data_IF_951027503230
#
_entry.id   IF_951027503230
#
_cell.length_a   1.000
_cell.length_b   1.000
_cell.length_c   1.000
_cell.angle_alpha   90.00
_cell.angle_beta   90.00
_cell.angle_gamma   90.00
#
_symmetry.space_group_name_H-M   'P 1'
#
loop_
_entity.id
_entity.type
_entity.pdbx_description
1 polymer ?
#
# COMPACT_ATOMS: atom_id res chain seq x y z
N UNK A 1 0.45 11.30 9.17
CA UNK A 1 -0.46 10.03 9.27
C UNK A 1 -1.28 10.04 10.69
N UNK A 2 -0.22 11.00 11.56
CA UNK A 2 -0.32 11.11 12.93
C UNK A 2 -1.57 11.08 13.59
N UNK A 3 -2.28 11.85 13.01
CA UNK A 3 -3.94 12.47 13.77
C UNK A 3 -4.44 11.26 13.97
N UNK A 4 -5.12 10.73 12.24
CA UNK A 4 -5.59 9.49 12.33
C UNK A 4 -5.50 8.33 13.46
N UNK A 5 -4.02 7.93 13.15
CA UNK A 5 -3.56 6.49 13.61
C UNK A 5 -3.89 6.63 15.00
N UNK A 6 -3.51 7.96 16.27
CA UNK A 6 -3.44 8.61 17.59
C UNK A 6 -5.07 8.29 17.44
N UNK A 7 -5.86 8.99 16.86
CA UNK A 7 -7.41 9.27 17.53
C UNK A 7 -7.86 7.11 17.24
N UNK A 8 -7.61 6.45 16.48
CA UNK A 8 -8.14 5.26 16.34
C UNK A 8 -7.65 4.44 17.79
N UNK A 9 -6.25 4.81 17.96
CA UNK A 9 -5.73 3.45 18.64
C UNK A 9 -5.84 3.95 20.54
N UNK A 10 -5.82 5.63 20.67
CA UNK A 10 -6.45 5.88 21.47
C UNK A 10 -7.91 5.22 22.22
N UNK A 11 -8.81 5.15 21.14
CA UNK A 11 -10.35 4.43 21.30
C UNK A 11 -9.89 3.00 21.89
N UNK A 12 -8.54 2.43 21.98
CA UNK A 12 -8.76 0.82 21.87
C UNK A 12 -8.81 0.16 20.82
N UNK A 13 -9.25 0.82 19.67
CA UNK A 13 -8.41 0.07 18.21
C UNK A 13 -7.25 0.14 17.46
N UNK A 14 -7.10 -1.05 17.19
CA UNK A 14 -5.50 -0.64 15.83
C UNK A 14 -6.04 -0.67 14.75
N UNK A 15 -5.17 0.60 14.78
CA UNK A 15 -5.50 1.32 13.17
C UNK A 15 -4.23 0.44 12.46
N UNK A 16 -4.50 0.20 10.66
CA UNK A 16 -3.93 0.07 9.56
C UNK A 16 -3.73 0.78 8.19
N UNK A 17 -2.66 1.49 8.11
CA UNK A 17 -2.59 2.53 6.98
C UNK A 17 -2.55 1.20 5.73
N UNK A 18 -3.21 1.30 4.54
CA UNK A 18 -2.96 0.74 3.56
C UNK A 18 -3.22 2.03 2.09
N UNK A 19 -2.83 1.25 0.91
CA UNK A 19 -2.47 0.04 0.87
C UNK A 19 -0.53 -0.17 0.49
N UNK A 20 0.41 -0.44 1.30
CA UNK A 20 1.66 -0.54 1.15
C UNK A 20 1.88 -1.04 -0.15
N UNK A 21 2.83 -1.11 -1.51
CA UNK A 21 2.57 0.24 -2.08
C UNK A 21 2.23 0.52 -3.51
N UNK A 22 1.64 1.38 -3.88
CA UNK A 22 1.86 1.75 -5.21
C UNK A 22 0.71 0.79 -6.33
N UNK A 23 -1.03 0.46 -5.05
CA UNK A 23 -1.77 0.54 -5.80
C UNK A 23 -2.80 1.10 -5.86
N UNK A 24 -2.44 2.09 -7.21
CA UNK A 24 -2.98 3.35 -7.82
C UNK A 24 -4.10 3.44 -8.64
N UNK A 25 -4.41 2.12 -9.53
CA UNK A 25 -5.55 1.74 -9.89
C UNK A 25 -6.04 0.77 -9.65
N UNK A 26 -7.66 0.54 -9.94
CA UNK A 26 -8.62 -0.80 -9.59
C UNK A 26 -8.16 -1.43 -10.99
N UNK A 27 -7.92 -1.13 -11.97
CA UNK A 27 -7.47 -1.93 -13.58
C UNK A 27 -6.38 -3.20 -13.23
N UNK A 28 -6.75 -4.47 -13.31
CA UNK A 28 -6.02 -5.35 -13.02
C UNK A 28 -5.29 -5.36 -11.88
N UNK A 29 -5.92 -4.75 -10.90
CA UNK A 29 -5.48 -4.73 -9.70
C UNK A 29 -5.27 -6.17 -8.66
N UNK A 30 -6.10 -7.26 -9.28
CA UNK A 30 -5.65 -8.83 -8.96
C UNK A 30 -5.80 -9.24 -10.11
N UNK A 31 -4.81 -10.94 -9.85
CA UNK A 31 -4.96 -11.72 -11.34
C UNK A 31 -6.69 -11.81 -12.02
N UNK A 32 -6.76 -11.99 -13.01
CA UNK A 32 -7.67 -11.85 -14.11
C UNK A 32 -7.45 -13.13 -15.08
N UNK A 33 -8.47 -13.44 -15.73
CA UNK A 33 -9.10 -14.64 -16.92
C UNK A 33 -8.95 -13.45 -18.08
N UNK A 34 -7.66 -13.91 -19.14
CA UNK A 34 -7.91 -13.59 -20.22
C UNK A 34 -7.80 -14.26 -21.34
N UNK A 35 -8.80 -14.47 -22.50
CA UNK A 35 -8.71 -15.41 -23.50
C UNK A 35 -8.01 -17.12 -22.72
N UNK A 36 -8.69 -17.51 -21.80
CA UNK A 36 -8.68 -18.69 -20.96
C UNK A 36 -6.99 -18.53 -20.08
N UNK A 37 -5.96 -17.55 -20.21
CA UNK A 37 -4.75 -17.42 -19.72
C UNK A 37 -4.92 -16.15 -18.83
N UNK A 38 -4.25 -16.93 -17.68
CA UNK A 38 -3.95 -16.18 -16.22
C UNK A 38 -3.34 -14.87 -16.29
N UNK A 39 -3.67 -13.85 -15.97
CA UNK A 39 -2.56 -12.56 -16.29
C UNK A 39 -2.41 -11.57 -14.88
N UNK A 40 -1.06 -11.89 -14.33
CA UNK A 40 -1.16 -11.48 -12.89
C UNK A 40 -1.42 -10.10 -12.38
N UNK A 41 -1.43 -10.03 -11.36
CA UNK A 41 -1.87 -8.48 -11.00
C UNK A 41 -0.87 -7.59 -11.65
N UNK A 42 -1.01 -6.32 -11.88
CA UNK A 42 -0.69 -5.31 -12.52
C UNK A 42 0.98 -4.75 -11.67
N UNK A 43 1.81 -5.04 -12.25
CA UNK A 43 3.20 -4.23 -11.42
C UNK A 43 3.20 -2.43 -11.58
N UNK A 44 3.23 -2.20 -10.73
CA UNK A 44 4.01 -0.41 -10.53
C UNK A 44 5.15 -0.59 -10.27
N UNK A 45 5.83 -0.24 -11.76
CA UNK A 45 7.25 -0.38 -11.61
C UNK A 45 7.67 1.11 -11.81
N UNK A 46 8.10 1.42 -10.29
CA UNK A 46 8.39 3.11 -9.79
C UNK A 46 10.03 2.74 -9.67
N UNK A 47 10.80 3.74 -9.62
CA UNK A 47 12.16 4.10 -9.01
C UNK A 47 12.41 4.38 -7.83
N UNK A 48 13.93 3.73 -6.98
CA UNK A 48 13.73 4.32 -5.44
C UNK A 48 13.54 5.22 -5.09
N UNK A 49 13.70 6.64 -5.89
CA UNK A 49 13.86 8.17 -5.67
C UNK A 49 12.32 8.26 -5.73
N UNK A 50 11.59 7.82 -6.70
CA UNK A 50 10.05 8.38 -6.56
C UNK A 50 9.43 8.07 -5.70
N UNK A 51 9.61 6.08 -5.23
CA UNK A 51 9.13 5.52 -4.18
C UNK A 51 9.42 6.17 -2.53
N UNK A 52 10.56 6.64 -2.41
CA UNK A 52 10.73 7.28 -0.93
C UNK A 52 10.27 8.92 -0.79
N UNK A 53 10.28 9.35 -2.29
CA UNK A 53 10.06 10.96 -1.98
C UNK A 53 8.33 11.26 -1.94
N UNK A 54 7.73 10.28 -2.93
CA UNK A 54 6.00 10.53 -2.95
C UNK A 54 5.66 9.12 -2.48
N UNK A 55 5.55 8.10 -2.86
CA UNK A 55 4.61 7.26 -2.91
C UNK A 55 4.64 6.81 -1.18
N UNK A 56 5.90 6.30 -0.57
CA UNK A 56 6.38 5.71 0.44
C UNK A 56 6.45 6.86 1.25
N UNK A 57 6.59 7.94 1.50
CA UNK A 57 6.82 9.02 2.55
C UNK A 57 5.66 9.05 3.61
N UNK A 58 4.44 9.24 3.21
CA UNK A 58 3.80 9.14 4.57
C UNK A 58 3.15 7.89 5.32
N UNK A 59 4.11 6.91 4.64
CA UNK A 59 4.26 5.40 5.78
C UNK A 59 4.95 5.70 6.53
N UNK A 60 6.01 6.10 7.05
CA UNK A 60 7.34 6.86 7.70
C UNK A 60 6.46 7.45 9.33
N UNK A 61 5.41 8.58 8.55
CA UNK A 61 4.86 9.33 9.64
C UNK A 61 3.85 8.19 10.70
N UNK A 62 3.01 7.23 9.55
CA UNK A 62 2.74 5.99 10.29
C UNK A 62 3.52 5.25 11.63
N UNK A 63 4.36 5.35 10.57
CA UNK A 63 5.50 4.12 12.00
C UNK A 63 6.04 5.22 13.00
N UNK A 64 6.17 6.45 12.94
CA UNK A 64 6.35 7.37 13.78
C UNK A 64 5.25 7.24 14.78
N UNK A 65 3.94 7.64 14.81
CA UNK A 65 3.38 7.37 15.22
C UNK A 65 2.40 6.20 15.94
N UNK A 66 3.37 5.29 15.87
CA UNK A 66 2.89 3.65 16.35
C UNK A 66 2.34 2.86 15.83
N UNK A 67 2.30 3.40 14.94
CA UNK A 67 0.87 2.20 14.21
C UNK A 67 0.60 0.65 14.11
N UNK A 68 -0.12 0.05 14.37
CA UNK A 68 0.04 -1.25 15.41
C UNK A 68 -0.33 -2.16 13.47
N UNK A 69 -0.22 -2.07 12.82
CA UNK A 69 -0.01 -3.04 11.22
C UNK A 69 -0.12 -1.99 10.07
N UNK A 70 0.17 -2.89 9.51
CA UNK A 70 0.38 -1.96 7.65
C UNK A 70 -0.51 -2.83 6.78
N UNK A 71 -1.17 -2.85 5.79
CA UNK A 71 -1.56 -3.84 4.79
C UNK A 71 -1.30 -3.45 3.54
N UNK A 72 -0.73 -4.75 3.43
CA UNK A 72 0.03 -4.53 1.66
C UNK A 72 -0.89 -4.67 0.59
N UNK A 73 -0.19 -3.66 -0.39
CA UNK A 73 -0.90 -3.75 -2.13
C UNK A 73 -1.75 -4.98 -2.91
N UNK A 74 -2.39 -5.03 -3.63
CA UNK A 74 -3.02 -6.18 -4.75
C UNK A 74 -1.91 -6.11 -5.64
N UNK A 75 -1.72 -5.11 -5.68
CA UNK A 75 -0.59 -4.99 -7.23
C UNK A 75 1.18 -5.10 -6.79
N UNK A 76 1.33 -5.80 -7.42
CA UNK A 76 3.13 -6.00 -7.61
C UNK A 76 3.90 -4.75 -7.70
N UNK A 77 5.23 -5.15 -7.21
CA UNK A 77 5.84 -3.70 -7.53
C UNK A 77 7.56 -4.59 -8.15
N UNK A 78 7.74 -3.90 -9.05
CA UNK A 78 8.73 -4.24 -9.70
C UNK A 78 8.67 -5.47 -10.36
N UNK A 79 7.34 -6.39 -10.07
CA UNK A 79 7.48 -7.60 -10.51
C UNK A 79 7.31 -8.46 -10.01
N UNK A 80 7.41 -8.25 -8.34
CA UNK A 80 7.04 -8.79 -6.75
C UNK A 80 5.66 -8.73 -6.39
#
# INVERSE_FOLDING_TARGET
MDETIGAIQDTGVQATPKHLVGNEQETQRKPTLINGKIVDAVSSNVDDRTTHELYMWPFPDAVHASVASVMCGYNRVNET
#
